data_IF_401663825836
#
_entry.id   IF_401663825836
#
_cell.length_a   1.000
_cell.length_b   1.000
_cell.length_c   1.000
_cell.angle_alpha   90.00
_cell.angle_beta   90.00
_cell.angle_gamma   90.00
#
_symmetry.space_group_name_H-M   'P 1'
#
loop_
_entity.id
_entity.type
_entity.pdbx_description
1 polymer ?
#
# COMPACT_ATOMS: atom_id res chain seq x y z
N UNK A 1 6.89 18.36 -0.39
CA UNK A 1 6.19 17.51 -0.41
C UNK A 1 5.56 17.27 -1.37
N UNK A 2 5.21 16.09 -1.45
CA UNK A 2 4.77 15.56 -2.84
C UNK A 2 3.52 15.97 -2.64
N UNK A 3 2.76 16.30 -4.44
CA UNK A 3 1.12 16.78 -4.98
C UNK A 3 0.42 15.80 -5.12
N UNK A 4 -0.23 15.53 -4.80
CA UNK A 4 -1.49 14.23 -5.83
C UNK A 4 -1.36 14.71 -7.40
N UNK A 5 -1.93 16.03 -7.60
CA UNK A 5 -2.16 17.10 -8.48
C UNK A 5 -0.97 17.14 -9.67
N UNK A 6 -0.21 16.38 -9.03
CA UNK A 6 1.41 16.84 -9.57
C UNK A 6 1.45 15.33 -10.06
N UNK A 7 1.18 14.64 -9.67
CA UNK A 7 1.40 12.86 -10.35
C UNK A 7 0.45 12.87 -11.40
N UNK A 8 1.31 11.83 -12.46
CA UNK A 8 1.05 11.83 -13.54
C UNK A 8 0.37 10.31 -13.27
N UNK A 9 -1.09 10.14 -14.09
CA UNK A 9 -1.89 9.01 -14.25
C UNK A 9 -1.64 8.28 -15.20
N UNK A 10 -1.21 6.76 -15.26
CA UNK A 10 -1.37 5.93 -16.24
C UNK A 10 -2.57 5.76 -16.74
N UNK A 11 -3.19 5.14 -17.79
CA UNK A 11 -4.21 4.01 -18.60
C UNK A 11 -4.38 3.40 -17.74
N UNK A 12 -5.82 2.29 -17.54
CA UNK A 12 -5.76 1.39 -16.69
C UNK A 12 -5.47 0.26 -17.24
N UNK A 13 -4.85 -0.19 -18.77
CA UNK A 13 -4.47 -1.03 -19.17
C UNK A 13 -2.83 -0.91 -18.66
N UNK A 14 -2.08 -0.01 -18.89
CA UNK A 14 -0.80 0.55 -18.51
C UNK A 14 -0.55 -0.08 -17.04
N UNK A 15 -1.40 0.35 -16.42
CA UNK A 15 -1.69 0.39 -14.72
C UNK A 15 -1.63 -1.49 -14.38
N UNK A 16 -2.80 -1.93 -15.17
CA UNK A 16 -2.81 -3.73 -14.75
C UNK A 16 -1.31 -4.24 -15.27
N UNK A 17 -0.80 -4.08 -16.29
CA UNK A 17 0.26 -4.66 -17.11
C UNK A 17 1.82 -4.02 -15.95
N UNK A 18 1.39 -2.96 -15.41
CA UNK A 18 2.61 -2.45 -14.44
C UNK A 18 2.98 -3.19 -13.23
N UNK A 19 1.60 -3.97 -12.56
CA UNK A 19 1.81 -4.89 -11.20
C UNK A 19 1.99 -6.29 -10.90
N UNK A 20 1.70 -7.00 -10.05
CA UNK A 20 1.81 -8.07 -9.56
C UNK A 20 0.96 -8.80 -10.74
N UNK A 21 0.64 -10.05 -11.20
CA UNK A 21 -0.09 -10.92 -11.72
C UNK A 21 -1.44 -10.84 -10.60
N UNK A 22 -2.82 -11.29 -11.30
CA UNK A 22 -4.11 -12.03 -10.57
C UNK A 22 -3.29 -13.05 -9.89
N UNK A 23 -2.62 -13.92 -10.49
CA UNK A 23 -2.72 -15.26 -9.86
C UNK A 23 -1.63 -15.05 -8.73
N UNK A 24 -0.87 -14.34 -8.86
CA UNK A 24 0.26 -13.34 -7.48
C UNK A 24 -0.36 -12.96 -6.64
N UNK A 25 -1.83 -12.01 -6.81
CA UNK A 25 -2.05 -11.58 -5.72
C UNK A 25 -3.49 -12.43 -5.25
N UNK A 26 -3.40 -13.73 -5.75
CA UNK A 26 -4.66 -14.60 -5.31
C UNK A 26 -3.49 -15.33 -4.55
N UNK A 27 -2.54 -15.70 -4.67
CA UNK A 27 -1.36 -16.66 -4.19
C UNK A 27 -1.03 -16.24 -2.38
N UNK A 28 -1.62 -16.42 -1.87
CA UNK A 28 -1.54 -16.51 -0.18
C UNK A 28 0.05 -16.78 0.42
N UNK A 29 0.76 -17.72 -0.53
CA UNK A 29 2.24 -18.02 -0.08
C UNK A 29 2.74 -16.64 0.05
N UNK A 30 2.12 -15.40 -1.67
CA UNK A 30 3.01 -14.12 -2.06
C UNK A 30 2.52 -13.00 -1.73
N UNK A 31 1.34 -13.32 -1.23
CA UNK A 31 0.69 -11.65 -1.22
C UNK A 31 -0.01 -12.03 0.27
N UNK A 32 -0.40 -10.69 0.94
CA UNK A 32 -1.09 -10.30 2.10
C UNK A 32 -2.59 -9.50 1.87
N UNK A 33 -2.90 -9.84 1.71
CA UNK A 33 -4.31 -9.10 1.86
C UNK A 33 -4.63 -8.42 3.18
N UNK A 34 -4.93 -7.23 2.71
CA UNK A 34 -5.60 -6.64 4.07
C UNK A 34 -6.96 -7.45 4.65
N UNK A 35 -6.78 -7.47 6.16
CA UNK A 35 -8.38 -7.78 6.80
C UNK A 35 -8.98 -6.76 7.34
N UNK A 36 -10.22 -6.78 8.00
CA UNK A 36 -11.01 -6.35 8.62
C UNK A 36 -10.12 -5.15 9.43
N UNK A 37 -9.85 -6.25 10.28
CA UNK A 37 -8.36 -5.47 11.18
C UNK A 37 -7.47 -4.60 10.73
N UNK A 38 -6.55 -4.64 10.16
CA UNK A 38 -5.53 -3.96 9.30
C UNK A 38 -6.53 -2.76 8.48
N UNK A 39 -7.53 -3.01 8.10
CA UNK A 39 -8.56 -2.08 7.26
C UNK A 39 -8.96 -0.96 8.71
N UNK A 40 -9.55 -1.41 9.42
CA UNK A 40 -10.01 -0.45 10.90
C UNK A 40 -8.48 0.06 11.30
N UNK A 41 -7.38 0.06 11.22
CA UNK A 41 -6.41 0.30 11.97
C UNK A 41 -5.76 1.32 11.01
N UNK A 42 -5.85 1.28 9.58
CA UNK A 42 -5.36 2.00 8.34
C UNK A 42 -6.87 3.57 8.50
N UNK A 43 -7.64 3.08 8.62
CA UNK A 43 -8.91 4.29 8.61
C UNK A 43 -8.70 4.94 9.69
N UNK A 44 -8.86 4.28 11.07
CA UNK A 44 -8.07 5.35 12.56
C UNK A 44 -6.80 6.06 12.43
N UNK A 45 -5.94 5.56 11.25
CA UNK A 45 -4.37 6.19 11.80
C UNK A 45 -4.57 7.38 10.55
N UNK A 46 -5.24 7.23 9.71
CA UNK A 46 -5.89 8.45 8.90
C UNK A 46 -7.00 8.93 9.02
N UNK A 47 -7.73 9.38 10.00
CA UNK A 47 -8.98 9.93 10.78
C UNK A 47 -10.08 9.54 9.90
N UNK A 48 -10.41 8.43 9.34
CA UNK A 48 -11.24 8.39 8.79
C UNK A 48 -12.33 7.62 9.16
N UNK A 49 -13.88 7.56 8.24
CA UNK A 49 -14.73 7.14 8.93
C UNK A 49 -14.56 5.57 8.98
N UNK A 50 -15.03 4.62 9.80
CA UNK A 50 -15.46 3.29 9.95
C UNK A 50 -16.17 3.14 8.47
N UNK A 51 -15.21 2.04 7.82
CA UNK A 51 -15.85 1.67 6.72
C UNK A 51 -15.34 2.27 5.47
N UNK A 52 -15.18 3.33 5.21
CA UNK A 52 -14.36 3.74 3.74
C UNK A 52 -13.58 3.63 3.07
N UNK A 53 -12.92 2.41 3.54
CA UNK A 53 -11.92 1.55 2.85
C UNK A 53 -12.59 0.08 2.89
N UNK A 54 -13.43 -0.05 2.91
CA UNK A 54 -13.80 -1.47 3.40
C UNK A 54 -14.15 -2.39 1.97
N UNK A 55 -14.65 -1.47 0.75
CA UNK A 55 -15.18 -2.46 -0.82
C UNK A 55 -13.98 -2.21 -1.24
N UNK A 56 -12.81 -2.11 -1.24
CA UNK A 56 -11.71 -2.10 -2.22
C UNK A 56 -10.70 -3.13 -1.50
N UNK A 57 -10.13 -4.11 -2.01
CA UNK A 57 -8.71 -4.84 -2.05
C UNK A 57 -7.53 -3.96 -1.79
N UNK A 58 -6.55 -4.70 -0.93
CA UNK A 58 -5.30 -4.12 -0.55
C UNK A 58 -4.51 -4.90 -0.94
N UNK A 59 -3.44 -5.24 -1.04
CA UNK A 59 -2.12 -6.25 -1.15
C UNK A 59 -0.90 -5.78 -1.02
N UNK A 60 -0.19 -6.62 -0.03
CA UNK A 60 1.13 -6.46 0.01
C UNK A 60 1.90 -7.82 -0.45
N UNK A 61 3.22 -7.47 -1.35
CA UNK A 61 3.69 -8.88 -0.63
C UNK A 61 3.78 -9.41 0.73
N UNK A 62 3.94 -10.82 0.60
CA UNK A 62 4.09 -11.03 1.74
C UNK A 62 5.51 -11.61 2.41
N UNK A 63 5.59 -10.67 3.21
CA UNK A 63 7.41 -10.34 4.22
C UNK A 63 7.00 -10.36 5.58
N UNK A 64 7.65 -11.30 6.14
CA UNK A 64 7.74 -10.88 7.38
C UNK A 64 9.20 -10.34 7.96
N UNK A 65 8.99 -9.24 9.43
CA UNK A 65 10.29 -8.36 9.84
C UNK A 65 10.92 -9.54 10.22
N UNK A 66 12.10 -9.04 10.72
CA UNK A 66 12.97 -9.89 11.69
C UNK A 66 12.10 -9.85 13.02
N UNK A 67 11.34 -9.56 13.32
CA UNK A 67 10.67 -9.50 14.90
C UNK A 67 9.61 -10.64 14.80
N UNK A 68 9.80 -11.05 13.58
CA UNK A 68 8.60 -12.39 13.57
C UNK A 68 7.49 -12.10 12.95
N UNK A 69 6.90 -10.42 12.85
CA UNK A 69 5.62 -10.13 12.54
C UNK A 69 5.69 -9.75 10.83
N UNK A 70 4.65 -10.34 10.50
CA UNK A 70 4.02 -10.00 9.04
C UNK A 70 3.93 -8.51 8.74
N UNK A 71 4.36 -7.97 7.62
CA UNK A 71 3.90 -6.70 7.37
C UNK A 71 2.22 -6.78 6.49
N UNK A 72 1.59 -5.67 6.46
CA UNK A 72 0.58 -5.38 6.05
C UNK A 72 0.34 -3.65 5.80
N UNK A 73 -0.80 -3.55 4.99
CA UNK A 73 -0.77 -2.04 4.34
C UNK A 73 -1.01 -1.05 5.23
N UNK A 74 -1.04 -1.71 6.76
CA UNK A 74 -1.19 -0.49 7.90
C UNK A 74 0.33 -0.22 8.29
N UNK A 75 1.40 -1.03 7.81
CA UNK A 75 2.88 -0.73 7.80
C UNK A 75 3.44 0.30 6.51
N UNK A 76 2.76 -0.13 5.54
CA UNK A 76 2.63 1.13 4.25
C UNK A 76 2.42 2.10 4.58
N UNK A 77 1.04 2.57 5.36
CA UNK A 77 0.72 3.74 5.38
C UNK A 77 1.54 4.57 6.58
N UNK A 78 1.50 3.85 8.08
CA UNK A 78 2.93 4.09 8.94
C UNK A 78 3.74 4.65 8.24
N UNK A 79 4.81 3.84 7.02
CA UNK A 79 6.05 3.84 6.84
C UNK A 79 5.70 5.80 5.53
N UNK A 80 4.75 5.86 5.41
CA UNK A 80 4.41 6.95 4.25
C UNK A 80 4.19 8.34 4.97
N UNK A 81 3.64 8.05 6.58
CA UNK A 81 3.83 8.97 7.58
C UNK A 81 4.72 9.64 8.07
N UNK A 82 5.29 8.09 8.80
CA UNK A 82 6.28 8.73 9.74
C UNK A 82 7.55 8.69 9.30
N UNK A 83 7.81 8.22 8.29
CA UNK A 83 9.83 7.77 7.75
C UNK A 83 9.18 8.57 6.10
N UNK A 84 8.48 9.06 5.54
CA UNK A 84 8.48 9.58 4.29
C UNK A 84 7.73 11.02 4.35
N UNK A 85 6.74 11.27 5.71
CA UNK A 85 6.62 12.77 6.18
C UNK A 85 5.29 13.01 5.48
N UNK A 86 4.65 12.21 4.81
CA UNK A 86 3.49 12.07 3.75
C UNK A 86 2.69 12.63 4.86
N UNK A 87 1.20 13.77 4.25
CA UNK A 87 0.44 14.16 4.89
C UNK A 87 -0.89 13.33 4.86
N UNK A 88 -1.68 12.85 6.02
CA UNK A 88 -2.94 12.15 5.97
C UNK A 88 -3.52 12.17 4.59
N UNK A 89 -4.10 13.58 4.18
CA UNK A 89 -4.74 13.75 3.30
C UNK A 89 -4.15 13.14 1.73
N UNK A 90 -2.75 13.36 1.33
CA UNK A 90 -1.83 12.62 0.94
C UNK A 90 -2.25 11.12 0.11
N UNK A 91 -2.60 10.52 1.89
CA UNK A 91 -2.47 8.98 1.55
C UNK A 91 -3.91 8.84 1.31
N UNK A 92 -4.71 9.49 1.88
CA UNK A 92 -6.30 9.07 1.61
C UNK A 92 -6.01 9.55 0.02
N UNK A 93 -5.86 10.15 -0.37
CA UNK A 93 -5.74 10.30 -2.20
C UNK A 93 -4.89 9.16 -2.94
N UNK A 94 -3.97 8.36 -2.15
CA UNK A 94 -3.97 6.48 -2.81
C UNK A 94 -5.02 5.81 -2.65
N UNK A 95 -5.38 6.28 -1.67
CA UNK A 95 -6.38 5.14 -1.56
C UNK A 95 -8.72 5.44 -2.35
N UNK A 96 -8.24 6.40 -2.34
CA UNK A 96 -9.90 7.13 -2.80
C UNK A 96 -9.46 8.17 -4.24
N UNK A 97 -8.67 8.03 -4.70
CA UNK A 97 -8.07 9.33 -5.49
C UNK A 97 -8.50 8.51 -6.87
N UNK A 98 -8.48 9.06 -7.72
CA UNK A 98 -8.75 8.70 -9.01
C UNK A 98 -7.76 8.36 -10.36
N UNK A 99 -6.37 8.86 -9.82
CA UNK A 99 -4.91 8.38 -10.20
C UNK A 99 -4.88 7.22 -10.57
N UNK A 100 -4.38 6.90 -11.53
CA UNK A 100 -3.60 5.36 -11.17
C UNK A 100 -2.43 5.53 -11.55
N UNK A 101 -1.56 5.09 -10.40
CA UNK A 101 0.07 5.50 -9.60
C UNK A 101 0.69 4.62 -9.39
N UNK A 102 1.98 4.73 -10.57
CA UNK A 102 2.82 3.35 -10.27
C UNK A 102 4.17 3.89 -9.90
N UNK A 103 4.91 3.21 -8.85
CA UNK A 103 5.90 3.91 -8.19
C UNK A 103 6.74 3.03 -8.35
N UNK A 104 8.41 3.17 -8.01
CA UNK A 104 9.17 2.24 -7.80
C UNK A 104 8.69 1.36 -6.07
N UNK A 105 9.29 0.42 -5.91
CA UNK A 105 8.75 -0.53 -4.32
C UNK A 105 9.83 0.50 -3.19
N UNK A 106 9.27 0.05 -2.51
CA UNK A 106 10.03 1.17 -1.33
C UNK A 106 10.34 0.27 -0.08
N UNK A 107 11.58 0.62 1.29
CA UNK A 107 11.40 -0.25 2.24
C UNK A 107 10.33 0.42 3.18
N UNK A 108 9.76 -1.06 3.57
CA UNK A 108 8.59 -0.64 4.79
C UNK A 108 9.19 -0.98 5.86
N UNK A 109 8.57 0.50 7.12
CA UNK A 109 9.25 -0.07 7.93
C UNK A 109 8.00 -0.76 8.98
N UNK A 110 8.39 -1.81 10.03
CA UNK A 110 7.79 -2.54 10.68
C UNK A 110 7.06 -1.76 12.14
N UNK A 111 5.89 -1.29 12.01
CA UNK A 111 5.13 -0.44 13.23
C UNK A 111 5.85 -1.08 14.44
N UNK A 112 6.11 -2.44 14.73
CA UNK A 112 6.05 -3.11 16.44
C UNK A 112 7.15 -2.99 16.62
N UNK A 113 8.56 -2.55 15.75
CA UNK A 113 9.71 -2.62 16.21
C UNK A 113 10.62 -1.66 15.18
N UNK A 114 10.04 -1.28 14.46
CA UNK A 114 10.75 0.19 13.84
C UNK A 114 12.10 0.04 13.05
N UNK A 115 12.17 -1.69 12.94
CA UNK A 115 13.03 -1.72 11.63
C UNK A 115 12.52 -1.64 10.05
N UNK A 116 13.38 -1.26 9.62
CA UNK A 116 13.09 -1.09 7.78
C UNK A 116 13.73 -2.32 6.94
N UNK A 117 12.53 -3.07 6.40
CA UNK A 117 12.43 -4.22 6.08
C UNK A 117 12.86 -3.99 4.59
N UNK A 118 12.63 -5.03 3.75
CA UNK A 118 12.79 -4.83 2.20
C UNK A 118 11.76 -4.30 1.76
N UNK A 119 11.94 -3.99 -0.15
CA UNK A 119 11.19 -3.39 -0.85
C UNK A 119 10.14 -4.16 -1.25
N UNK A 120 8.93 -4.89 -0.62
CA UNK A 120 8.10 -5.71 -1.33
C UNK A 120 7.00 -4.51 -2.36
N UNK A 121 6.42 -5.32 -3.03
CA UNK A 121 5.53 -4.75 -4.17
C UNK A 121 4.20 -4.72 -3.46
N UNK A 122 3.36 -4.25 -3.74
CA UNK A 122 2.05 -3.52 -2.92
C UNK A 122 1.16 -2.99 -4.14
N UNK A 123 -0.27 -2.89 -4.26
CA UNK A 123 -1.33 -3.31 -5.18
C UNK A 123 -2.55 -2.69 -4.33
N UNK A 124 -3.33 -1.19 -4.76
CA UNK A 124 -4.51 -0.62 -4.57
C UNK A 124 -4.96 -1.07 -6.15
N UNK A 125 -5.97 -1.93 -6.09
CA UNK A 125 -6.88 -1.82 -7.75
C UNK A 125 -7.46 -0.75 -8.29
N UNK A 126 -7.49 0.34 -7.50
CA UNK A 126 -8.12 1.40 -8.21
C UNK A 126 -7.47 2.51 -8.44
N UNK A 127 -6.52 2.37 -7.54
CA UNK A 127 -5.63 4.03 -7.54
C UNK A 127 -3.73 4.11 -7.58
N UNK A 128 -3.53 2.99 -7.17
CA UNK A 128 -2.12 3.03 -6.34
C UNK A 128 -1.36 1.75 -6.36
N UNK A 129 0.03 1.44 -6.58
CA UNK A 129 0.83 0.69 -6.37
C UNK A 129 2.22 0.79 -7.05
N UNK A 130 3.10 -0.33 -7.08
CA UNK A 130 4.18 -0.66 -7.57
C UNK A 130 4.65 -1.51 -8.61
N UNK A 131 5.38 -1.15 -9.10
CA UNK A 131 6.44 -2.59 -9.97
C UNK A 131 6.47 -3.27 -9.19
N UNK A 132 6.78 -4.77 -9.28
CA UNK A 132 7.06 -5.73 -8.71
C UNK A 132 9.25 -5.33 -9.01
N UNK A 133 9.85 -5.41 -7.43
CA UNK A 133 11.21 -5.41 -7.76
C UNK A 133 12.13 -7.01 -8.82
N UNK A 134 12.56 -6.23 -10.02
CA UNK A 134 13.49 -7.06 -11.16
C UNK A 134 14.17 -8.35 -10.60
#
# INVERSE_FOLDING_TARGET
MADYDRVVSLSREEFERSGPSVAELRDVSKSTKSDDVDIARMERLLDLREGMLAEDEYYLQRVECECGRRLTMYDFVFTGLVDAGHSRSLIVHTFLGNKLVVNDARPIRCSACARKGPRPWYRMPQSYGCRPPA
#
